data_IF_638597492529
#
_entry.id   IF_638597492529
#
_cell.length_a   1.000
_cell.length_b   1.000
_cell.length_c   1.000
_cell.angle_alpha   90.00
_cell.angle_beta   90.00
_cell.angle_gamma   90.00
#
_symmetry.space_group_name_H-M   'P 1'
#
loop_
_entity.id
_entity.type
_entity.pdbx_description
1 polymer ?
#
# COMPACT_ATOMS: atom_id res chain seq x y z
N UNK A 1 18.54 -14.88 -20.24
CA UNK A 1 20.35 -14.19 -19.79
C UNK A 1 19.99 -13.88 -18.47
N UNK A 2 18.64 -13.32 -17.81
CA UNK A 2 18.96 -13.41 -16.39
C UNK A 2 19.23 -14.49 -15.64
N UNK A 3 18.66 -15.67 -15.57
CA UNK A 3 18.75 -17.24 -14.89
C UNK A 3 20.07 -17.84 -15.61
N UNK A 4 20.87 -17.23 -16.05
CA UNK A 4 22.15 -17.68 -16.90
C UNK A 4 23.29 -16.89 -15.94
N UNK A 5 22.62 -15.76 -16.14
CA UNK A 5 24.13 -14.53 -15.38
C UNK A 5 23.59 -14.95 -13.79
N UNK A 6 22.62 -15.14 -13.00
CA UNK A 6 22.68 -16.21 -11.37
C UNK A 6 23.31 -16.99 -11.57
N UNK A 7 22.91 -18.09 -12.01
CA UNK A 7 23.49 -19.04 -11.86
C UNK A 7 24.81 -19.32 -12.20
N UNK A 8 25.64 -18.24 -12.63
CA UNK A 8 27.29 -18.05 -12.69
C UNK A 8 27.86 -17.60 -11.55
N UNK A 9 27.08 -16.24 -10.45
CA UNK A 9 27.29 -15.94 -9.80
C UNK A 9 26.64 -16.29 -8.83
N UNK A 10 26.26 -17.35 -8.58
CA UNK A 10 26.09 -18.69 -7.41
C UNK A 10 27.21 -19.18 -7.58
N UNK A 11 27.35 -19.78 -8.61
CA UNK A 11 28.62 -20.79 -8.39
C UNK A 11 30.07 -19.86 -8.02
N UNK A 12 30.12 -18.62 -8.30
CA UNK A 12 31.49 -17.78 -7.17
C UNK A 12 30.95 -17.64 -6.51
N UNK A 13 29.70 -17.32 -5.77
CA UNK A 13 29.51 -16.92 -4.42
C UNK A 13 30.30 -18.22 -3.36
N UNK A 14 30.71 -17.67 -2.55
CA UNK A 14 31.45 -18.44 -1.19
C UNK A 14 30.16 -19.61 -0.47
N UNK A 15 30.58 -20.51 -0.46
CA UNK A 15 29.70 -21.71 -0.13
C UNK A 15 28.95 -21.51 1.64
N UNK A 16 29.71 -20.30 2.57
CA UNK A 16 28.69 -20.20 2.98
C UNK A 16 27.86 -18.97 3.09
N UNK A 17 28.31 -18.66 2.26
CA UNK A 17 27.11 -17.41 1.76
C UNK A 17 26.05 -17.53 0.83
N UNK A 18 26.13 -18.39 0.03
CA UNK A 18 25.87 -18.95 -1.86
C UNK A 18 24.14 -18.92 -0.99
N UNK A 19 23.92 -19.69 -0.05
CA UNK A 19 22.21 -19.63 0.20
C UNK A 19 21.45 -18.77 0.22
N UNK A 20 22.06 -17.57 0.68
CA UNK A 20 21.70 -16.09 0.52
C UNK A 20 21.60 -15.38 -0.28
N UNK A 21 22.85 -15.45 -1.50
CA UNK A 21 22.69 -15.04 -2.54
C UNK A 21 21.58 -15.70 -3.59
N UNK A 22 21.82 -17.18 -3.64
CA UNK A 22 20.50 -18.13 -3.97
C UNK A 22 19.07 -17.08 -3.78
N UNK A 23 18.87 -17.54 -2.42
CA UNK A 23 17.53 -16.75 -1.92
C UNK A 23 16.84 -15.37 -2.79
N UNK A 24 18.09 -14.30 -2.74
CA UNK A 24 18.03 -12.90 -3.37
C UNK A 24 17.63 -12.67 -4.78
N UNK A 25 18.45 -13.71 -5.31
CA UNK A 25 18.78 -13.67 -6.76
C UNK A 25 17.09 -14.69 -7.14
N UNK A 26 16.88 -15.87 -6.38
CA UNK A 26 15.51 -16.13 -6.59
C UNK A 26 14.54 -15.41 -6.36
N UNK A 27 14.38 -14.47 -5.42
CA UNK A 27 13.33 -13.23 -5.26
C UNK A 27 13.34 -12.84 -6.58
N UNK A 28 14.59 -12.34 -6.96
CA UNK A 28 15.12 -10.91 -8.11
C UNK A 28 14.13 -12.14 -9.37
N UNK A 29 14.43 -13.28 -9.63
CA UNK A 29 13.80 -13.97 -10.83
C UNK A 29 12.50 -14.21 -10.72
N UNK A 30 11.89 -14.52 -9.89
CA UNK A 30 10.61 -14.52 -9.57
C UNK A 30 9.91 -13.48 -9.53
N UNK A 31 10.47 -12.06 -8.92
CA UNK A 31 10.07 -11.08 -9.32
C UNK A 31 9.61 -10.56 -10.44
N UNK A 32 10.85 -10.86 -11.82
CA UNK A 32 10.68 -10.69 -13.23
C UNK A 32 9.76 -11.50 -13.65
N UNK A 33 9.45 -12.89 -13.32
CA UNK A 33 8.72 -14.17 -13.90
C UNK A 33 7.58 -13.64 -13.92
N UNK A 34 7.01 -13.32 -12.32
CA UNK A 34 5.91 -13.25 -11.97
C UNK A 34 5.48 -11.30 -12.69
N UNK A 35 6.02 -10.44 -13.31
CA UNK A 35 5.80 -9.70 -13.90
C UNK A 35 5.88 -8.04 -12.49
N UNK A 36 6.47 -8.49 -11.50
CA UNK A 36 7.32 -7.30 -10.49
C UNK A 36 6.80 -7.55 -8.88
N UNK A 37 6.88 -6.83 -8.24
CA UNK A 37 7.07 -7.01 -6.68
C UNK A 37 6.30 -5.84 -6.03
N UNK A 38 6.24 -5.82 -5.08
CA UNK A 38 5.46 -5.05 -4.14
C UNK A 38 6.60 -3.53 -4.11
N UNK A 39 6.29 -2.40 -4.23
CA UNK A 39 7.04 -1.60 -4.63
C UNK A 39 7.54 -1.08 -3.56
N UNK A 40 6.93 -1.26 -2.05
CA UNK A 40 7.73 -1.01 -0.86
C UNK A 40 8.83 -2.11 -0.29
N UNK A 41 9.07 -2.78 -1.16
CA UNK A 41 10.33 -4.04 -1.09
C UNK A 41 11.24 -4.08 -2.26
N UNK A 42 11.00 -3.30 -3.16
CA UNK A 42 11.85 -3.03 -4.49
C UNK A 42 13.31 -2.17 -3.76
N UNK A 43 13.26 -1.32 -2.68
CA UNK A 43 14.17 -0.64 -1.99
C UNK A 43 14.73 -1.35 -1.37
N UNK A 44 14.45 -2.66 -0.73
CA UNK A 44 15.01 -3.49 -0.12
C UNK A 44 15.60 -4.36 -0.64
N UNK A 45 14.93 -5.33 -1.67
CA UNK A 45 15.86 -6.06 -2.60
C UNK A 45 16.52 -5.37 -3.86
N UNK A 46 16.96 -4.60 -3.67
CA UNK A 46 17.75 -3.40 -4.50
C UNK A 46 19.48 -3.29 -3.36
N UNK A 47 18.66 -3.03 -2.06
CA UNK A 47 19.53 -2.89 -0.91
C UNK A 47 20.55 -4.27 -1.17
N UNK A 48 19.54 -5.51 -0.90
CA UNK A 48 19.80 -6.40 -0.92
C UNK A 48 20.92 -7.03 -1.85
N UNK A 49 20.54 -6.79 -3.26
CA UNK A 49 21.13 -7.25 -4.41
C UNK A 49 22.78 -6.52 -3.93
N UNK A 50 22.50 -5.29 -3.96
CA UNK A 50 23.99 -4.64 -4.21
C UNK A 50 25.17 -4.76 -3.07
N UNK A 51 24.38 -5.20 -1.62
CA UNK A 51 24.96 -5.75 -0.61
C UNK A 51 26.03 -7.60 -1.05
N UNK A 52 24.46 -8.24 -1.73
CA UNK A 52 24.95 -9.42 -1.91
C UNK A 52 26.35 -9.59 -3.34
N UNK A 53 26.17 -8.61 -4.01
CA UNK A 53 27.20 -8.25 -5.22
C UNK A 53 28.29 -8.43 -4.82
N UNK A 54 28.65 -7.13 -3.58
CA UNK A 54 29.78 -6.73 -2.93
C UNK A 54 30.35 -7.78 -2.40
N UNK A 55 29.66 -8.45 -1.69
CA UNK A 55 30.09 -9.57 -0.43
C UNK A 55 30.54 -10.97 -1.52
N UNK A 56 29.94 -11.13 -2.64
CA UNK A 56 30.42 -11.90 -3.55
C UNK A 56 32.34 -11.68 -4.06
N UNK A 57 31.83 -10.42 -4.53
CA UNK A 57 33.36 -9.74 -4.69
C UNK A 57 34.38 -9.71 -4.12
N UNK A 58 34.12 -9.36 -2.75
CA UNK A 58 35.29 -9.61 -1.46
C UNK A 58 35.63 -10.89 -0.88
N UNK A 59 34.48 -11.98 -1.06
CA UNK A 59 34.73 -13.04 -1.26
C UNK A 59 35.20 -14.00 -2.05
N UNK A 60 34.51 -14.13 -2.97
CA UNK A 60 35.31 -14.80 -4.25
C UNK A 60 36.38 -14.10 -5.05
N UNK A 61 36.69 -12.83 -4.75
CA UNK A 61 37.85 -12.58 -5.89
C UNK A 61 38.86 -11.59 -5.00
N UNK A 62 38.59 -10.41 -3.63
CA UNK A 62 39.68 -10.08 -3.28
C UNK A 62 40.24 -10.77 -2.24
N UNK A 63 39.32 -11.56 -1.28
CA UNK A 63 40.36 -12.27 -0.34
C UNK A 63 40.95 -13.48 -0.46
N UNK A 64 40.82 -14.30 -1.75
CA UNK A 64 41.70 -15.33 -2.19
C UNK A 64 42.61 -14.39 -2.83
N UNK A 65 42.86 -13.32 -3.23
CA UNK A 65 44.19 -12.39 -3.95
C UNK A 65 44.72 -12.00 -2.73
N UNK A 66 44.79 -11.48 -1.50
CA UNK A 66 44.47 -10.84 -0.30
C UNK A 66 45.36 -12.44 0.48
N UNK A 67 44.97 -13.54 0.17
CA UNK A 67 45.56 -14.46 0.79
C UNK A 67 47.05 -15.37 0.24
N UNK A 68 47.14 -15.12 -1.33
CA UNK A 68 48.05 -15.43 -2.13
C UNK A 68 49.38 -14.89 -1.32
N UNK A 69 50.70 -15.71 -1.72
CA UNK A 69 51.75 -15.13 -1.76
C UNK A 69 52.19 -14.41 -3.04
N UNK A 70 51.64 -14.70 -4.08
CA UNK A 70 52.44 -14.66 -5.34
C UNK A 70 52.60 -13.27 -6.04
N UNK A 71 53.33 -12.77 -6.19
CA UNK A 71 53.72 -11.25 -6.51
C UNK A 71 52.82 -11.27 -7.59
N UNK A 72 52.32 -11.99 -8.98
CA UNK A 72 51.42 -10.93 -9.75
C UNK A 72 50.08 -11.28 -9.18
N UNK A 73 49.44 -12.18 -8.10
CA UNK A 73 48.32 -11.97 -7.61
C UNK A 73 47.90 -10.60 -6.27
N UNK A 74 49.08 -10.61 -5.97
CA UNK A 74 49.18 -8.67 -5.00
C UNK A 74 49.62 -8.12 -6.13
N UNK A 75 50.04 -7.76 -7.22
CA UNK A 75 50.04 -6.73 -8.31
C UNK A 75 48.70 -6.63 -8.44
N UNK A 76 47.89 -7.56 -9.06
CA UNK A 76 46.20 -7.89 -9.32
C UNK A 76 45.57 -7.25 -8.28
N UNK A 77 45.90 -7.35 -7.04
CA UNK A 77 44.98 -6.75 -6.14
C UNK A 77 45.44 -5.17 -5.99
N UNK A 78 46.11 -4.95 -6.03
CA UNK A 78 46.51 -3.68 -5.83
C UNK A 78 46.06 -2.91 -6.85
N UNK A 79 45.69 -3.48 -8.11
CA UNK A 79 44.89 -2.57 -9.49
C UNK A 79 43.52 -2.85 -9.24
N UNK A 80 43.26 -3.56 -8.32
CA UNK A 80 41.47 -3.32 -7.97
C UNK A 80 41.14 -2.12 -7.29
N UNK A 81 40.11 -1.40 -6.71
CA UNK A 81 39.39 -0.60 -6.31
C UNK A 81 39.31 -1.27 -4.99
N UNK A 82 39.57 -0.39 -4.16
CA UNK A 82 39.65 -0.47 -2.32
C UNK A 82 38.13 -0.86 -1.98
N UNK A 83 37.42 -0.24 -2.64
CA UNK A 83 35.66 -0.65 -2.33
C UNK A 83 35.04 -0.62 -3.29
N UNK A 84 34.31 -1.53 -3.80
CA UNK A 84 34.07 -2.29 -4.98
C UNK A 84 32.42 -1.66 -5.24
N UNK A 85 32.15 -0.92 -6.16
CA UNK A 85 30.24 -0.35 -6.17
C UNK A 85 30.20 -1.12 -7.64
N UNK A 86 28.95 -2.17 -7.76
CA UNK A 86 28.85 -2.80 -9.01
C UNK A 86 28.52 -2.02 -9.94
N UNK A 87 28.20 -0.69 -9.92
CA UNK A 87 27.77 0.32 -10.75
C UNK A 87 28.74 0.68 -11.70
N UNK A 88 29.98 0.50 -10.95
CA UNK A 88 31.33 0.90 -12.05
C UNK A 88 32.12 -0.44 -12.71
N UNK A 89 31.37 -1.55 -12.64
CA UNK A 89 31.60 -3.04 -12.53
C UNK A 89 32.68 -2.77 -14.51
N UNK A 90 32.48 -1.75 -15.21
CA UNK A 90 33.14 -1.22 -16.72
C UNK A 90 34.07 -0.81 -16.48
N UNK A 91 34.20 0.14 -15.44
CA UNK A 91 35.91 0.91 -15.09
C UNK A 91 36.93 -0.30 -14.53
N UNK A 92 36.01 -1.03 -13.54
CA UNK A 92 36.87 -2.00 -12.70
C UNK A 92 36.98 -3.18 -13.87
N UNK A 93 36.05 -3.63 -14.84
CA UNK A 93 37.07 -4.54 -16.26
C UNK A 93 38.09 -4.06 -17.35
N UNK A 94 37.78 -2.80 -17.19
CA UNK A 94 39.02 -2.44 -18.00
C UNK A 94 40.06 -2.25 -16.82
N UNK A 95 39.84 -1.75 -15.86
CA UNK A 95 41.40 -1.63 -15.50
C UNK A 95 41.95 -3.10 -14.68
N UNK A 96 40.79 -4.59 -14.79
CA UNK A 96 41.25 -5.12 -14.65
C UNK A 96 42.30 -6.08 -16.05
N UNK A 97 41.85 -5.93 -17.56
CA UNK A 97 42.14 -5.68 -18.52
C UNK A 97 43.54 -5.48 -18.40
N UNK A 98 43.87 -4.04 -18.26
CA UNK A 98 44.74 -3.37 -18.30
C UNK A 98 46.01 -4.19 -17.37
N UNK A 99 45.81 -4.46 -16.33
CA UNK A 99 46.58 -5.78 -15.34
C UNK A 99 46.68 -6.63 -15.47
N UNK A 100 46.15 -7.37 -16.43
CA UNK A 100 46.42 -8.56 -16.60
C UNK A 100 47.42 -8.83 -18.19
N UNK A 101 47.81 -7.42 -18.98
CA UNK A 101 48.55 -7.69 -19.60
C UNK A 101 50.00 -7.33 -19.39
N UNK A 102 49.95 -7.51 -17.89
CA UNK A 102 51.65 -7.22 -17.27
C UNK A 102 51.42 -8.66 -16.31
N UNK A 103 50.49 -9.86 -16.58
CA UNK A 103 50.80 -11.17 -15.67
C UNK A 103 51.31 -11.93 -16.35
N UNK A 104 52.78 -12.26 -16.29
CA UNK A 104 53.43 -13.39 -16.35
C UNK A 104 53.41 -14.88 -17.16
N UNK A 105 53.80 -15.51 -18.31
CA UNK A 105 53.12 -16.52 -18.71
C UNK A 105 52.88 -17.64 -17.58
N UNK A 106 54.09 -17.36 -16.95
CA UNK A 106 53.99 -18.68 -15.69
C UNK A 106 52.49 -18.25 -14.49
N UNK A 107 52.51 -17.51 -15.09
CA UNK A 107 50.77 -16.48 -13.46
C UNK A 107 49.66 -17.53 -13.75
N UNK A 108 49.98 -18.73 -13.83
CA UNK A 108 48.42 -19.52 -13.81
C UNK A 108 47.47 -19.04 -12.95
N UNK A 109 47.92 -19.00 -11.84
CA UNK A 109 47.08 -18.61 -10.69
C UNK A 109 46.13 -17.06 -10.64
N UNK A 110 46.72 -16.13 -11.21
CA UNK A 110 46.55 -14.85 -11.51
C UNK A 110 45.65 -14.30 -12.62
N UNK A 111 46.12 -15.16 -13.74
CA UNK A 111 44.83 -15.21 -14.84
C UNK A 111 43.98 -16.41 -14.77
N UNK A 112 43.96 -17.80 -13.85
CA UNK A 112 42.62 -17.83 -13.42
C UNK A 112 41.80 -16.78 -12.08
N UNK A 113 42.15 -16.16 -11.18
CA UNK A 113 41.33 -15.01 -10.77
C UNK A 113 40.80 -13.79 -11.71
N UNK A 114 41.33 -13.16 -13.03
CA UNK A 114 41.57 -12.55 -13.78
C UNK A 114 40.02 -13.15 -14.43
N UNK A 115 40.05 -14.61 -15.26
CA UNK A 115 39.02 -14.82 -15.85
C UNK A 115 37.84 -15.32 -14.83
N UNK A 116 37.75 -15.18 -13.41
CA UNK A 116 36.98 -15.57 -12.41
C UNK A 116 36.17 -14.32 -12.33
N UNK A 117 37.13 -12.75 -11.91
CA UNK A 117 36.03 -11.50 -11.99
C UNK A 117 35.72 -10.92 -12.97
N UNK A 118 36.46 -11.32 -14.60
CA UNK A 118 35.53 -11.12 -15.66
C UNK A 118 34.45 -11.73 -16.12
N UNK A 119 34.73 -13.04 -15.59
CA UNK A 119 33.11 -13.60 -15.66
C UNK A 119 31.84 -13.01 -14.74
N UNK A 120 32.47 -12.76 -13.66
CA UNK A 120 31.45 -11.89 -12.47
C UNK A 120 31.16 -10.32 -13.17
N UNK A 121 32.21 -10.03 -13.53
CA UNK A 121 31.84 -7.91 -14.16
C UNK A 121 30.89 -8.14 -15.63
N UNK A 122 31.15 -9.58 -16.17
CA UNK A 122 30.42 -9.53 -17.42
C UNK A 122 28.49 -10.16 -17.31
N UNK A 123 28.56 -10.79 -16.18
CA UNK A 123 27.04 -11.32 -15.67
C UNK A 123 26.36 -9.91 -14.62
N UNK A 124 27.30 -9.22 -14.07
CA UNK A 124 26.93 -7.75 -13.43
C UNK A 124 25.35 -6.48 -14.28
N UNK A 125 25.74 -6.37 -15.13
CA UNK A 125 24.93 -5.81 -15.89
C UNK A 125 23.47 -6.38 -16.34
N UNK A 126 23.49 -7.63 -16.26
CA UNK A 126 22.22 -8.50 -16.88
C UNK A 126 21.20 -8.75 -15.10
N UNK A 127 22.02 -8.64 -14.17
CA UNK A 127 21.45 -8.81 -12.61
C UNK A 127 21.21 -6.91 -12.56
N UNK A 128 21.63 -6.15 -12.74
CA UNK A 128 21.45 -4.23 -12.12
C UNK A 128 20.41 -4.37 -13.38
N UNK A 129 20.45 -4.21 -14.29
CA UNK A 129 19.42 -4.33 -15.63
C UNK A 129 17.99 -4.75 -15.13
N UNK A 130 17.81 -6.08 -14.86
CA UNK A 130 16.97 -6.42 -14.30
C UNK A 130 16.11 -6.33 -12.50
N UNK A 131 17.30 -5.46 -12.14
CA UNK A 131 17.43 -5.03 -10.32
C UNK A 131 16.09 -3.60 -11.31
N UNK A 132 16.85 -2.57 -11.92
CA UNK A 132 16.49 -1.39 -11.88
C UNK A 132 14.74 -1.37 -13.38
N UNK A 133 15.24 -2.39 -14.10
CA UNK A 133 13.43 -3.13 -14.81
C UNK A 133 12.80 -3.06 -13.63
N UNK A 134 13.02 -3.70 -12.69
CA UNK A 134 11.58 -4.03 -11.40
C UNK A 134 11.27 -2.76 -11.46
N UNK A 135 11.67 -1.87 -11.29
CA UNK A 135 10.97 -0.48 -10.72
C UNK A 135 10.06 0.10 -11.96
N UNK A 136 10.46 0.44 -13.52
CA UNK A 136 9.68 0.15 -14.77
C UNK A 136 8.35 -0.95 -14.78
N UNK A 137 8.43 -1.90 -14.32
CA UNK A 137 7.52 -3.28 -14.11
C UNK A 137 7.36 -3.37 -13.07
N UNK A 138 7.49 -2.38 -11.74
CA UNK A 138 6.46 -2.48 -10.66
C UNK A 138 5.40 -1.30 -11.24
N UNK A 139 5.72 -0.14 -12.30
CA UNK A 139 4.50 0.44 -13.07
C UNK A 139 3.71 -0.11 -14.16
N UNK A 140 4.33 -0.71 -14.47
CA UNK A 140 3.50 -1.93 -15.94
C UNK A 140 2.67 -3.31 -15.63
N UNK A 141 2.86 -4.44 -14.35
CA UNK A 141 1.46 -4.50 -14.35
C UNK A 141 0.60 -3.68 -13.84
N UNK A 142 -0.41 -3.64 -14.42
CA UNK A 142 -1.81 -2.44 -14.24
C UNK A 142 -2.47 -2.85 -12.73
N UNK A 143 -2.43 -1.85 -12.06
CA UNK A 143 -3.05 -1.92 -10.94
C UNK A 143 -4.43 -2.50 -10.92
N UNK A 144 -4.97 -2.48 -12.19
CA UNK A 144 -6.38 -3.10 -12.83
C UNK A 144 -5.88 -4.43 -12.48
N UNK A 145 -5.19 -5.16 -13.21
CA UNK A 145 -4.89 -6.79 -13.54
C UNK A 145 -5.00 -7.68 -12.22
N UNK A 146 -3.90 -6.81 -10.76
CA UNK A 146 -4.04 -7.42 -9.82
C UNK A 146 -5.31 -6.63 -8.89
N UNK A 147 -5.92 -5.61 -9.07
CA UNK A 147 -7.18 -5.73 -8.62
C UNK A 147 -8.31 -5.70 -8.72
N UNK A 148 -8.28 -6.77 -10.04
CA UNK A 148 -9.06 -7.20 -10.79
C UNK A 148 -8.98 -8.99 -9.91
N UNK A 149 -7.63 -9.28 -9.61
CA UNK A 149 -7.52 -10.78 -9.29
C UNK A 149 -7.65 -10.73 -7.63
N UNK A 150 -7.47 -9.75 -7.04
CA UNK A 150 -7.85 -9.24 -5.86
C UNK A 150 -9.41 -8.88 -5.33
N UNK A 151 -9.74 -8.57 -6.55
CA UNK A 151 -11.41 -7.88 -6.43
C UNK A 151 -12.24 -9.04 -6.62
N UNK A 152 -11.89 -10.12 -7.76
CA UNK A 152 -12.41 -11.23 -7.70
C UNK A 152 -12.14 -12.86 -6.98
N UNK A 153 -11.30 -12.30 -5.70
CA UNK A 153 -10.89 -13.13 -4.58
C UNK A 153 -11.57 -12.61 -3.30
N UNK A 154 -12.56 -12.00 -3.55
CA UNK A 154 -13.41 -11.37 -2.33
C UNK A 154 -13.82 -11.53 -1.52
N UNK A 155 -12.67 -11.68 -0.47
CA UNK A 155 -12.45 -12.02 1.21
C UNK A 155 -13.00 -10.25 1.86
N UNK A 156 -14.26 -9.84 1.55
CA UNK A 156 -15.28 -9.19 2.36
C UNK A 156 -14.67 -8.12 2.86
N UNK A 157 -15.20 -7.50 4.17
CA UNK A 157 -14.96 -6.48 4.83
C UNK A 157 -13.94 -6.37 5.65
N UNK A 158 -13.65 -7.76 5.77
CA UNK A 158 -11.99 -7.88 6.43
C UNK A 158 -11.10 -7.17 5.46
N UNK A 159 -10.87 -7.44 4.29
CA UNK A 159 -10.13 -6.59 3.20
C UNK A 159 -10.29 -5.22 3.61
N UNK A 160 -11.36 -4.92 3.10
CA UNK A 160 -11.77 -3.44 3.76
C UNK A 160 -11.16 -2.56 4.93
N UNK A 161 -11.68 -3.15 6.01
CA UNK A 161 -11.21 -2.76 7.33
C UNK A 161 -9.63 -3.00 7.30
N UNK A 162 -9.23 -3.83 7.25
CA UNK A 162 -7.27 -3.75 6.94
C UNK A 162 -6.68 -3.04 6.16
N UNK A 163 -7.41 -2.68 4.67
CA UNK A 163 -6.69 -1.29 3.73
C UNK A 163 -7.34 -0.10 4.67
N UNK A 164 -7.90 -0.12 5.30
CA UNK A 164 -8.33 1.19 6.59
C UNK A 164 -7.52 1.43 6.90
N UNK A 165 -7.08 -0.03 7.87
CA UNK A 165 -5.88 0.50 8.82
C UNK A 165 -4.79 0.33 8.52
N UNK A 166 -4.46 0.04 7.47
CA UNK A 166 -3.09 0.00 6.74
C UNK A 166 -3.06 1.49 6.40
N UNK A 167 -3.86 2.50 5.63
CA UNK A 167 -4.28 3.29 5.48
C UNK A 167 -3.79 4.55 6.59
N UNK A 168 -5.13 4.29 7.80
CA UNK A 168 -4.38 4.94 9.13
C UNK A 168 -3.19 5.10 9.61
N UNK A 169 -2.24 3.92 9.12
CA UNK A 169 -1.34 3.66 9.88
C UNK A 169 0.00 4.60 8.98
N UNK A 170 -0.15 4.42 7.69
CA UNK A 170 0.48 5.52 6.75
C UNK A 170 0.47 7.24 7.29
N UNK A 171 -1.02 7.39 7.04
CA UNK A 171 -1.22 8.77 7.89
C UNK A 171 -0.66 9.49 9.10
N UNK A 172 -1.06 8.00 9.78
CA UNK A 172 -0.12 8.67 11.18
C UNK A 172 1.21 8.64 10.72
N UNK A 173 2.25 8.02 10.13
CA UNK A 173 3.58 7.62 10.45
C UNK A 173 3.86 8.93 9.15
N UNK A 174 3.02 9.49 8.59
CA UNK A 174 3.53 10.63 7.83
C UNK A 174 3.39 11.88 8.62
N UNK A 175 2.37 12.07 9.41
CA UNK A 175 1.95 12.90 10.38
C UNK A 175 3.14 13.17 11.58
N UNK A 176 3.69 12.07 12.01
CA UNK A 176 4.25 11.72 13.20
C UNK A 176 5.92 12.27 12.58
N UNK A 177 6.43 12.59 11.39
CA UNK A 177 7.19 12.99 11.24
C UNK A 177 7.00 14.73 11.29
N UNK A 178 5.94 15.15 11.36
CA UNK A 178 6.13 16.62 11.72
C UNK A 178 5.50 17.01 13.11
N UNK A 179 4.61 16.05 14.26
CA UNK A 179 4.20 16.76 15.28
C UNK A 179 5.54 16.75 15.99
N UNK A 180 7.18 16.53 15.92
CA UNK A 180 7.83 16.78 17.53
C UNK A 180 8.12 18.61 17.13
N UNK A 181 8.45 18.80 15.78
CA UNK A 181 8.41 20.96 15.98
C UNK A 181 7.01 21.49 16.29
N UNK A 182 5.98 20.33 15.88
CA UNK A 182 4.74 21.47 15.65
C UNK A 182 4.44 21.61 17.36
N UNK A 183 4.70 20.39 18.00
CA UNK A 183 4.56 19.86 19.52
C UNK A 183 5.47 21.27 20.35
N UNK A 184 7.09 21.26 19.79
CA UNK A 184 7.52 22.53 20.05
C UNK A 184 7.45 23.94 20.05
N UNK A 185 6.53 23.68 18.86
CA UNK A 185 5.49 25.19 18.95
C UNK A 185 5.07 25.74 19.42
N UNK A 186 3.91 24.40 19.83
CA UNK A 186 2.67 24.70 20.58
C UNK A 186 3.57 24.90 22.13
N UNK A 187 4.31 24.31 22.53
CA UNK A 187 4.54 24.77 23.94
C UNK A 187 5.25 26.23 24.19
N UNK A 188 5.63 26.93 23.06
CA UNK A 188 6.22 28.55 23.24
C UNK A 188 4.65 29.69 22.91
N UNK A 189 4.21 28.67 22.10
CA UNK A 189 2.69 29.53 22.00
C UNK A 189 1.91 29.46 23.05
N UNK A 190 1.81 28.14 23.71
CA UNK A 190 0.56 28.48 25.20
C UNK A 190 0.90 29.47 25.68
N UNK A 191 2.17 29.81 26.26
CA UNK A 191 2.31 30.99 27.33
C UNK A 191 2.39 32.25 26.28
N UNK A 192 2.02 32.71 25.25
CA UNK A 192 1.71 34.05 24.92
C UNK A 192 0.39 34.17 24.50
N UNK A 193 -0.29 33.35 23.69
CA UNK A 193 -1.37 33.35 22.92
C UNK A 193 -2.38 31.86 23.49
N UNK A 194 -3.86 32.44 23.60
CA UNK A 194 -4.92 31.28 23.70
C UNK A 194 -5.22 30.76 22.38
N UNK A 195 -5.31 29.09 22.51
CA UNK A 195 -5.00 28.00 21.61
C UNK A 195 -6.45 27.60 21.11
N UNK A 196 -7.31 28.23 19.81
CA UNK A 196 -8.31 27.94 19.62
C UNK A 196 -8.75 26.44 19.81
N UNK A 197 -7.17 25.28 19.75
CA UNK A 197 -7.55 23.78 19.87
C UNK A 197 -7.76 23.32 21.53
N UNK A 198 -7.47 24.58 22.51
CA UNK A 198 -7.85 23.86 23.82
C UNK A 198 -9.30 23.84 24.30
N UNK A 199 -10.16 24.70 23.23
CA UNK A 199 -11.45 24.88 23.26
C UNK A 199 -12.61 24.69 22.21
N UNK A 200 -11.64 24.25 20.92
CA UNK A 200 -12.41 23.48 19.88
C UNK A 200 -12.87 22.26 19.79
N UNK A 201 -14.39 21.72 19.75
CA UNK A 201 -15.11 20.06 19.31
C UNK A 201 -13.54 19.12 18.75
N UNK A 202 -13.32 19.83 17.62
CA UNK A 202 -12.89 19.12 16.68
C UNK A 202 -11.15 18.80 16.97
N UNK A 203 -10.56 19.24 18.18
CA UNK A 203 -9.60 18.71 18.81
C UNK A 203 -9.62 18.07 20.38
N UNK A 204 -10.75 17.41 20.56
CA UNK A 204 -11.37 16.88 21.54
C UNK A 204 -10.22 15.82 22.25
N UNK A 205 -9.42 15.74 22.08
CA UNK A 205 -8.39 14.58 22.46
C UNK A 205 -7.39 15.60 22.66
N UNK A 206 -6.85 16.58 21.88
CA UNK A 206 -5.65 17.31 21.90
C UNK A 206 -5.91 18.67 23.02
N UNK A 207 -7.24 18.94 23.37
CA UNK A 207 -7.76 20.14 23.86
C UNK A 207 -7.97 19.52 25.55
N UNK A 208 -7.84 18.15 25.73
CA UNK A 208 -7.71 17.49 27.08
C UNK A 208 -6.62 17.74 27.47
N UNK A 209 -5.25 17.40 26.55
CA UNK A 209 -4.07 17.52 26.83
C UNK A 209 -3.62 18.83 27.73
N UNK A 210 -3.83 19.83 26.21
CA UNK A 210 -3.36 21.03 26.66
C UNK A 210 -3.89 21.97 28.13
N UNK A 211 -5.22 21.67 28.40
CA UNK A 211 -5.83 22.09 29.34
C UNK A 211 -5.24 21.51 30.69
N UNK A 212 -4.22 20.38 30.76
CA UNK A 212 -3.61 19.66 32.12
C UNK A 212 -2.36 20.26 31.89
N UNK A 213 -1.82 20.34 30.94
CA UNK A 213 -0.23 21.47 30.92
C UNK A 213 0.27 22.12 32.29
N UNK A 214 1.21 21.12 33.15
CA UNK A 214 2.34 22.07 34.06
C UNK A 214 2.81 23.17 33.81
N UNK A 215 2.28 23.97 35.20
CA UNK A 215 2.55 25.56 34.87
C UNK A 215 4.01 25.53 35.00
N UNK A 216 4.15 26.80 33.91
CA UNK A 216 5.52 27.75 33.63
C UNK A 216 7.11 27.41 34.82
N UNK A 217 7.51 26.40 35.16
CA UNK A 217 8.48 26.29 36.24
C UNK A 217 8.93 24.76 36.17
N UNK A 218 8.20 23.62 35.86
CA UNK A 218 8.56 22.23 36.13
C UNK A 218 9.38 21.85 34.53
N UNK A 219 10.12 22.92 33.90
CA UNK A 219 10.56 21.90 32.73
C UNK A 219 11.75 21.47 32.50
N UNK A 220 12.44 21.20 34.20
CA UNK A 220 14.03 21.03 33.51
C UNK A 220 14.44 19.30 33.83
N UNK A 221 13.83 19.02 34.47
CA UNK A 221 13.94 17.52 35.36
C UNK A 221 13.63 16.00 33.91
N UNK A 222 13.10 16.46 33.13
CA UNK A 222 12.88 15.13 32.45
C UNK A 222 13.70 15.05 31.21
N UNK A 223 14.69 13.72 31.36
CA UNK A 223 15.65 13.53 30.45
C UNK A 223 15.23 12.98 29.27
N UNK A 224 14.26 12.19 29.20
CA UNK A 224 13.37 12.39 27.86
C UNK A 224 12.56 12.99 27.28
N UNK A 225 12.69 14.00 27.80
CA UNK A 225 11.12 15.32 27.19
C UNK A 225 9.89 15.05 27.98
N UNK A 226 9.46 16.06 28.50
CA UNK A 226 8.01 15.87 29.27
C UNK A 226 6.71 15.08 28.49
N UNK A 227 6.38 14.12 29.16
CA UNK A 227 5.60 12.83 28.71
C UNK A 227 4.30 13.41 28.13
N UNK A 228 3.68 15.11 28.28
CA UNK A 228 2.47 15.88 27.99
C UNK A 228 2.99 15.81 26.05
N UNK A 229 4.77 16.15 26.06
CA UNK A 229 4.39 16.53 24.41
C UNK A 229 4.38 14.92 23.64
N UNK A 230 4.26 13.71 24.03
CA UNK A 230 4.12 12.58 23.34
C UNK A 230 2.48 12.28 23.86
N UNK A 231 1.83 12.63 24.63
CA UNK A 231 0.49 12.97 24.76
C UNK A 231 -0.08 13.71 23.74
N UNK A 232 0.22 14.93 23.87
CA UNK A 232 -0.36 15.54 22.58
C UNK A 232 0.07 15.13 21.20
N UNK A 233 1.13 14.72 20.51
CA UNK A 233 1.25 14.28 19.80
C UNK A 233 0.31 13.08 19.40
N UNK A 234 0.24 11.91 20.29
CA UNK A 234 -0.95 11.19 19.89
C UNK A 234 -1.97 11.48 19.82
N UNK A 235 -2.30 12.72 20.97
CA UNK A 235 -3.94 13.02 20.60
C UNK A 235 -3.95 14.08 19.25
N UNK A 236 -3.52 14.57 18.78
CA UNK A 236 -3.07 15.18 17.93
C UNK A 236 -3.48 14.00 16.50
N UNK A 237 -2.71 13.30 16.71
CA UNK A 237 -2.60 11.98 15.56
C UNK A 237 -4.13 11.68 15.45
N UNK A 238 -4.55 11.38 16.53
CA UNK A 238 -6.27 10.67 16.93
C UNK A 238 -7.34 12.09 16.91
N UNK A 239 -7.10 12.79 16.58
CA UNK A 239 -8.50 14.00 16.91
C UNK A 239 -7.69 14.27 14.83
N UNK A 240 -6.89 14.42 14.44
CA UNK A 240 -6.64 14.40 12.45
C UNK A 240 -6.61 13.30 12.15
N UNK A 241 -5.90 11.93 12.37
CA UNK A 241 -6.10 10.97 11.59
C UNK A 241 -7.55 9.99 11.78
N UNK A 242 -7.51 9.92 13.30
CA UNK A 242 -8.69 8.19 13.41
C UNK A 242 -9.84 9.22 13.54
N UNK A 243 -10.23 10.97 14.34
CA UNK A 243 -11.75 11.37 13.91
C UNK A 243 -12.18 11.92 12.95
N UNK A 244 -11.05 12.66 12.13
CA UNK A 244 -11.47 13.45 10.73
C UNK A 244 -11.00 12.71 9.53
N UNK A 245 -9.84 12.28 8.90
CA UNK A 245 -9.68 11.42 8.15
C UNK A 245 -9.74 10.22 7.79
N UNK A 246 -10.03 9.27 8.94
CA UNK A 246 -9.96 8.32 8.93
C UNK A 246 -11.47 7.50 8.58
N UNK A 247 -12.86 8.40 9.01
CA UNK A 247 -14.01 8.15 8.63
C UNK A 247 -14.18 8.54 7.24
N UNK A 248 -13.12 9.37 6.65
CA UNK A 248 -13.73 10.11 5.04
C UNK A 248 -13.03 9.46 4.38
N UNK A 249 -11.69 8.71 4.66
CA UNK A 249 -11.02 7.18 3.65
C UNK A 249 -12.23 6.56 3.67
N UNK A 250 -12.36 6.12 4.98
CA UNK A 250 -13.21 4.45 5.04
C UNK A 250 -14.78 4.53 4.32
N UNK A 251 -15.52 5.71 4.22
CA UNK A 251 -16.44 6.36 3.45
C UNK A 251 -16.18 5.58 2.38
N UNK A 252 -15.14 6.38 1.26
CA UNK A 252 -14.64 6.25 -0.12
C UNK A 252 -14.33 4.90 0.05
N UNK A 253 -13.25 4.35 0.59
CA UNK A 253 -13.31 2.75 0.49
C UNK A 253 -14.46 1.64 0.25
N UNK A 254 -15.37 2.24 1.52
CA UNK A 254 -17.04 1.19 1.41
C UNK A 254 -17.38 1.28 0.13
N UNK A 255 -17.52 2.82 -0.54
CA UNK A 255 -18.25 2.73 -1.23
C UNK A 255 -17.80 2.51 -3.01
N UNK A 256 -16.85 2.51 -2.93
CA UNK A 256 -15.80 2.60 -4.35
C UNK A 256 -14.89 1.36 -4.46
N UNK A 257 -15.13 0.26 -4.98
CA UNK A 257 -14.51 -1.21 -4.84
C UNK A 257 -13.49 -0.68 -5.51
N UNK A 258 -12.47 -1.23 -5.56
CA UNK A 258 -11.43 -1.04 -6.36
C UNK A 258 -10.38 0.44 -6.46
N UNK A 259 -10.31 0.80 -5.25
CA UNK A 259 -9.71 2.32 -4.61
C UNK A 259 -8.20 1.65 -4.34
N UNK A 260 -7.28 1.77 -4.72
CA UNK A 260 -6.06 1.76 -4.36
C UNK A 260 -5.70 2.92 -3.25
N UNK A 261 -5.24 2.66 -2.18
CA UNK A 261 -4.85 3.18 -1.34
C UNK A 261 -3.04 3.98 -1.74
N UNK A 262 -2.45 4.91 -1.77
CA UNK A 262 -1.73 5.41 -2.39
C UNK A 262 -0.55 5.98 -1.16
N UNK A 263 0.58 7.00 -1.49
CA UNK A 263 1.43 7.43 -0.15
C UNK A 263 0.59 8.39 0.65
N UNK A 264 0.82 8.96 2.10
CA UNK A 264 0.52 9.42 3.06
C UNK A 264 1.60 10.43 2.30
N UNK A 265 1.40 12.19 2.90
CA UNK A 265 2.22 12.93 3.00
C UNK A 265 1.73 14.07 4.50
N UNK A 266 2.78 14.74 4.64
CA UNK A 266 2.56 15.77 5.62
C UNK A 266 2.84 16.88 4.89
N UNK A 267 2.61 18.33 5.23
CA UNK A 267 3.47 19.50 4.65
C UNK A 267 2.77 20.43 6.01
N UNK A 268 3.87 20.84 6.48
CA UNK A 268 4.06 22.01 7.58
C UNK A 268 3.74 23.23 7.23
N UNK A 269 2.81 24.20 7.99
CA UNK A 269 2.23 25.22 7.46
C UNK A 269 3.05 26.38 8.47
N UNK A 270 2.33 27.44 8.36
CA UNK A 270 2.92 28.50 8.78
C UNK A 270 2.73 28.32 10.64
N UNK A 271 3.51 28.89 11.56
CA UNK A 271 3.17 28.52 12.69
C UNK A 271 2.84 27.06 13.63
N UNK A 272 1.40 27.40 13.67
CA UNK A 272 1.05 25.91 14.14
C UNK A 272 -0.42 25.11 13.37
N UNK A 273 0.24 25.69 12.33
CA UNK A 273 -0.92 24.94 10.77
C UNK A 273 0.21 23.98 10.07
N UNK A 274 -1.09 23.09 9.75
CA UNK A 274 -0.68 21.75 8.97
C UNK A 274 -1.30 21.54 7.88
N UNK A 275 -0.94 20.22 6.87
CA UNK A 275 -1.91 19.47 5.94
C UNK A 275 -1.42 18.44 6.23
N UNK A 276 -2.35 16.94 6.33
CA UNK A 276 -2.19 15.53 6.19
C UNK A 276 -2.70 15.09 5.21
N UNK A 277 -2.10 14.65 4.28
CA UNK A 277 -3.25 14.71 2.96
C UNK A 277 -2.65 12.68 2.88
N UNK A 278 -3.94 12.18 1.66
CA UNK A 278 -3.50 10.65 1.41
C UNK A 278 -4.19 10.63 -0.48
N UNK A 279 -3.22 9.82 -0.64
CA UNK A 279 -3.64 9.66 -2.55
C UNK A 279 -4.62 8.17 -2.44
N UNK A 280 -5.67 8.77 -2.70
CA UNK A 280 -6.58 7.51 -3.55
C UNK A 280 -6.86 7.23 -5.02
N UNK A 281 -6.55 6.66 -5.80
CA UNK A 281 -6.49 5.73 -7.21
C UNK A 281 -7.55 5.37 -7.38
N UNK A 282 -8.33 5.37 -8.86
CA UNK A 282 -8.98 4.43 -9.66
C UNK A 282 -8.70 4.42 -11.05
N UNK A 283 -8.34 3.55 -11.57
CA UNK A 283 -7.70 3.65 -12.89
C UNK A 283 -7.09 4.85 -13.36
N UNK A 284 -7.67 5.99 -14.30
CA UNK A 284 -6.79 6.99 -14.92
C UNK A 284 -7.49 8.09 -13.70
N UNK A 285 -8.78 7.83 -12.80
CA UNK A 285 -8.68 9.01 -11.50
C UNK A 285 -7.91 8.66 -10.51
N UNK A 286 -7.71 10.04 -10.01
CA UNK A 286 -6.54 10.03 -8.66
C UNK A 286 -6.54 11.25 -7.54
N UNK A 287 -7.56 10.98 -6.68
CA UNK A 287 -7.84 11.63 -5.66
C UNK A 287 -6.80 12.44 -4.57
N UNK A 288 -6.88 13.48 -3.89
CA UNK A 288 -6.33 13.58 -2.93
C UNK A 288 -7.01 14.27 -1.60
N UNK A 289 -6.87 13.14 -0.77
CA UNK A 289 -8.15 13.50 0.93
C UNK A 289 -7.23 14.36 1.62
N UNK A 290 -7.23 15.07 1.87
CA UNK A 290 -6.65 16.18 3.13
C UNK A 290 -7.03 16.72 4.42
N UNK A 291 -6.50 16.52 5.20
CA UNK A 291 -6.87 17.62 6.54
C UNK A 291 -6.11 18.41 6.87
N UNK A 292 -6.77 19.78 6.33
CA UNK A 292 -5.47 20.56 6.66
C UNK A 292 -5.98 21.08 8.36
N UNK A 293 -5.41 21.66 9.30
CA UNK A 293 -5.42 21.74 10.32
C UNK A 293 -4.75 23.05 10.63
N UNK A 294 -5.71 23.79 11.70
CA UNK A 294 -4.83 25.21 12.53
C UNK A 294 -5.26 24.66 13.92
N UNK A 295 -4.07 24.82 14.49
CA UNK A 295 -4.00 25.33 16.19
C UNK A 295 -4.78 26.34 16.92
N UNK A 296 -4.09 27.39 16.75
CA UNK A 296 -4.70 28.54 16.78
C UNK A 296 -6.46 28.72 16.29
N UNK A 297 -6.88 28.83 15.14
CA UNK A 297 -8.06 28.91 14.67
C UNK A 297 -9.21 27.27 15.83
N UNK A 298 -8.77 26.54 15.82
CA UNK A 298 -8.88 25.22 16.36
C UNK A 298 -9.67 24.96 15.23
N UNK A 299 -9.31 24.90 14.15
CA UNK A 299 -10.56 23.92 13.05
C UNK A 299 -9.64 23.23 12.34
N UNK A 300 -10.17 21.97 11.84
CA UNK A 300 -9.74 20.88 10.86
C UNK A 300 -10.87 20.81 9.62
N UNK A 301 -10.47 21.23 8.49
CA UNK A 301 -10.77 21.61 7.14
C UNK A 301 -10.65 20.36 6.37
N UNK A 302 -11.56 19.48 6.10
CA UNK A 302 -11.52 18.29 5.23
C UNK A 302 -11.39 18.77 3.72
N UNK A 303 -10.74 17.84 2.91
CA UNK A 303 -10.84 18.43 1.41
C UNK A 303 -10.36 17.39 0.29
N UNK A 304 -11.27 17.81 -0.73
CA UNK A 304 -10.88 16.55 -1.47
C UNK A 304 -10.53 17.38 -2.87
N UNK A 305 -9.74 16.90 -3.51
CA UNK A 305 -8.81 17.46 -4.90
C UNK A 305 -8.77 15.84 -5.77
N UNK A 306 -9.07 16.98 -6.97
CA UNK A 306 -8.82 15.80 -8.57
C UNK A 306 -7.87 15.92 -8.93
N UNK A 307 -6.94 15.11 -9.10
CA UNK A 307 -5.73 15.52 -9.52
C UNK A 307 -5.81 15.38 -11.69
N UNK A 308 -5.46 16.25 -11.96
CA UNK A 308 -5.77 16.89 -13.15
C UNK A 308 -4.73 16.25 -14.02
N UNK A 309 -4.87 15.75 -15.65
CA UNK A 309 -4.13 15.75 -16.47
C UNK A 309 -2.86 16.62 -16.78
N UNK A 310 -2.01 16.56 -16.16
CA UNK A 310 -0.74 17.42 -16.54
C UNK A 310 -0.56 17.90 -14.56
N UNK A 311 -0.52 17.46 -13.65
CA UNK A 311 -0.11 17.26 -12.32
C UNK A 311 -0.24 18.35 -11.78
N UNK A 312 -1.02 19.40 -12.08
CA UNK A 312 -2.37 20.08 -10.84
C UNK A 312 -3.03 19.49 -10.09
N UNK A 313 -3.98 20.20 -9.10
CA UNK A 313 -4.83 19.19 -8.08
C UNK A 313 -6.29 20.50 -8.06
N UNK A 314 -7.18 20.43 -8.36
CA UNK A 314 -8.22 20.66 -8.31
C UNK A 314 -9.31 20.54 -7.38
N UNK A 315 -9.77 21.43 -6.12
CA UNK A 315 -10.54 21.07 -5.25
C UNK A 315 -12.28 20.64 -5.71
N UNK A 316 -12.56 19.46 -5.32
CA UNK A 316 -14.00 18.93 -5.97
C UNK A 316 -14.63 18.95 -4.47
N UNK A 317 -16.11 19.01 -4.91
CA UNK A 317 -17.12 18.61 -3.82
C UNK A 317 -16.83 16.95 -3.55
N UNK A 318 -17.67 16.74 -2.45
CA UNK A 318 -17.83 14.85 -2.06
C UNK A 318 -18.83 14.35 -3.23
N UNK A 319 -19.53 14.58 -3.70
CA UNK A 319 -20.28 14.44 -4.92
C UNK A 319 -19.69 14.35 -6.27
N UNK A 320 -18.88 15.42 -6.51
CA UNK A 320 -18.42 15.42 -7.92
C UNK A 320 -16.91 14.60 -8.01
N UNK A 321 -16.40 14.08 -6.82
CA UNK A 321 -15.58 13.18 -6.21
C UNK A 321 -16.06 11.79 -6.56
N UNK A 322 -17.30 11.66 -5.94
CA UNK A 322 -17.90 10.54 -6.33
C UNK A 322 -18.64 10.06 -7.90
N UNK A 323 -18.51 11.16 -8.25
CA UNK A 323 -19.11 10.94 -9.40
C UNK A 323 -17.97 10.75 -10.65
N UNK A 324 -16.92 11.19 -10.64
CA UNK A 324 -15.63 10.87 -10.99
C UNK A 324 -15.14 9.64 -10.90
N UNK A 325 -15.00 9.25 -9.77
CA UNK A 325 -14.88 7.86 -9.57
C UNK A 325 -16.21 6.94 -9.86
N UNK A 326 -16.87 6.65 -10.29
CA UNK A 326 -18.31 6.09 -10.40
C UNK A 326 -18.06 6.00 -12.26
N UNK A 327 -17.87 7.17 -12.71
CA UNK A 327 -17.23 7.16 -14.13
C UNK A 327 -16.60 6.58 -14.25
N UNK A 328 -15.24 5.95 -13.74
CA UNK A 328 -14.03 5.07 -13.73
C UNK A 328 -13.77 3.89 -12.97
N UNK A 329 -15.17 2.90 -13.35
CA UNK A 329 -15.20 1.72 -12.99
C UNK A 329 -14.45 0.77 -13.93
N UNK A 330 -13.70 -0.01 -13.81
CA UNK A 330 -13.60 -0.74 -14.71
C UNK A 330 -14.08 -1.44 -14.86
N UNK A 331 -14.47 -2.10 -16.29
CA UNK A 331 -15.26 -3.08 -16.70
C UNK A 331 -15.90 -4.12 -15.99
N UNK A 332 -14.59 -5.03 -15.18
CA UNK A 332 -14.29 -6.59 -14.51
C UNK A 332 -15.37 -5.57 -13.41
N UNK A 333 -15.74 -4.84 -12.78
CA UNK A 333 -16.60 -4.25 -11.98
C UNK A 333 -17.64 -3.81 -12.01
N UNK A 334 -17.95 -3.81 -13.59
CA UNK A 334 -19.49 -2.93 -13.46
C UNK A 334 -20.06 -4.19 -13.80
N UNK A 335 -20.31 -5.10 -12.74
CA UNK A 335 -21.43 -6.52 -12.92
C UNK A 335 -22.85 -5.91 -11.74
N UNK A 336 -23.66 -6.52 -12.26
CA UNK A 336 -24.88 -6.50 -11.34
C UNK A 336 -24.82 -5.92 -10.21
N UNK A 337 -24.43 -6.96 -9.66
CA UNK A 337 -24.13 -7.31 -8.14
C UNK A 337 -23.31 -5.67 -7.83
N UNK A 338 -22.02 -5.28 -8.74
CA UNK A 338 -21.94 -4.26 -8.75
C UNK A 338 -22.35 -2.88 -8.30
N UNK A 339 -23.17 -2.88 -8.93
CA UNK A 339 -24.15 -1.88 -9.44
C UNK A 339 -24.87 -1.86 -8.00
N UNK A 340 -25.54 -2.93 -7.80
CA UNK A 340 -26.49 -2.57 -6.70
C UNK A 340 -25.61 -2.37 -5.42
N UNK A 341 -24.38 -2.96 -4.97
CA UNK A 341 -23.84 -2.59 -3.89
C UNK A 341 -23.64 -0.83 -3.83
N UNK A 342 -23.26 -0.52 -5.21
CA UNK A 342 -23.18 1.39 -5.51
C UNK A 342 -24.14 1.90 -4.80
N UNK A 343 -25.83 1.51 -5.29
CA UNK A 343 -26.82 1.91 -5.07
C UNK A 343 -27.49 2.15 -3.64
N UNK A 344 -26.98 0.72 -2.91
CA UNK A 344 -27.07 0.68 -1.53
C UNK A 344 -26.30 1.66 -0.36
N UNK A 345 -25.37 1.99 -1.12
CA UNK A 345 -23.94 2.83 -0.25
C UNK A 345 -24.12 4.56 -0.73
N UNK A 346 -25.05 4.46 -1.58
CA UNK A 346 -25.31 6.05 -2.30
C UNK A 346 -25.65 7.24 -1.12
N UNK A 347 -26.63 6.27 -0.41
CA UNK A 347 -27.51 7.10 1.18
C UNK A 347 -26.24 7.65 2.00
N UNK A 348 -26.40 8.31 2.82
CA UNK A 348 -25.50 8.86 4.05
C UNK A 348 -26.03 7.43 5.16
N UNK A 349 -26.94 6.49 4.86
CA UNK A 349 -27.30 5.39 5.69
C UNK A 349 -27.16 3.81 5.17
N UNK A 350 -25.41 3.88 5.42
CA UNK A 350 -24.95 2.49 4.59
C UNK A 350 -25.74 1.43 5.20
N UNK A 351 -25.83 -0.26 4.72
CA UNK A 351 -26.47 -1.02 5.07
C UNK A 351 -25.19 -1.56 6.33
N UNK A 352 -25.74 -1.65 7.36
CA UNK A 352 -25.04 -2.49 8.39
C UNK A 352 -24.42 -3.99 8.64
N UNK A 353 -24.52 -4.54 6.87
CA UNK A 353 -24.40 -5.47 6.42
C UNK A 353 -23.55 -5.68 5.83
N UNK A 354 -22.64 -7.07 5.42
CA UNK A 354 -21.59 -7.45 4.97
C UNK A 354 -22.00 -7.71 3.72
N UNK A 355 -21.35 -6.78 2.72
CA UNK A 355 -21.91 -7.53 1.03
C UNK A 355 -20.85 -7.63 0.62
N UNK A 356 -20.60 -8.95 -0.35
CA UNK A 356 -19.70 -9.87 -0.99
C UNK A 356 -20.59 -10.33 -2.10
N UNK A 357 -19.39 -11.23 -2.92
CA UNK A 357 -20.23 -11.59 -4.27
C UNK A 357 -19.76 -13.52 -3.83
N UNK A 358 -20.31 -14.10 -4.82
CA UNK A 358 -20.12 -15.40 -4.79
C UNK A 358 -19.58 -15.68 -6.12
N UNK A 359 -19.29 -16.64 -6.03
CA UNK A 359 -18.02 -16.94 -7.09
C UNK A 359 -18.70 -17.53 -8.61
N UNK A 360 -19.88 -17.68 -8.77
CA UNK A 360 -21.02 -17.16 -9.76
C UNK A 360 -21.02 -15.75 -10.19
N UNK A 361 -20.85 -14.64 -9.29
CA UNK A 361 -21.01 -13.40 -9.32
C UNK A 361 -22.46 -12.81 -9.09
N UNK A 362 -23.49 -13.98 -8.26
CA UNK A 362 -24.41 -13.02 -7.20
C UNK A 362 -23.98 -12.62 -5.64
N UNK A 363 -24.55 -11.19 -5.65
CA UNK A 363 -24.49 -10.73 -4.07
C UNK A 363 -24.80 -11.16 -3.07
N UNK A 364 -24.22 -11.55 -2.55
CA UNK A 364 -23.86 -12.17 -1.13
C UNK A 364 -24.03 -11.00 0.00
N UNK A 365 -25.41 -11.59 0.40
CA UNK A 365 -25.68 -10.52 2.36
C UNK A 365 -24.86 -11.60 3.42
N UNK A 366 -24.03 -11.12 3.89
CA UNK A 366 -23.59 -11.87 4.71
C UNK A 366 -24.13 -11.26 6.13
N UNK A 367 -23.77 -12.50 7.44
CA UNK A 367 -23.93 -12.34 8.87
C UNK A 367 -25.61 -11.26 9.52
N UNK A 368 -26.52 -11.87 9.08
CA UNK A 368 -27.69 -11.30 9.09
C UNK A 368 -28.26 -12.37 10.46
N UNK A 369 -27.59 -13.41 11.22
CA UNK A 369 -27.53 -14.17 12.43
C UNK A 369 -27.83 -13.09 14.13
N UNK A 370 -29.16 -12.75 14.29
CA UNK A 370 -29.16 -12.48 15.99
C UNK A 370 -29.19 -10.98 15.35
N UNK A 371 -29.38 -10.48 14.14
CA UNK A 371 -29.94 -8.77 14.12
C UNK A 371 -31.13 -8.82 13.27
N UNK A 372 -31.67 -8.57 13.37
CA UNK A 372 -33.26 -7.91 12.61
C UNK A 372 -32.75 -6.59 11.40
N UNK A 373 -32.64 -6.82 10.20
CA UNK A 373 -32.29 -6.07 9.24
C UNK A 373 -33.14 -4.80 9.65
N UNK A 374 -32.70 -3.47 9.05
CA UNK A 374 -34.08 -2.41 9.34
C UNK A 374 -35.24 -2.65 8.49
N UNK A 375 -36.22 -2.15 9.26
CA UNK A 375 -37.55 -2.04 8.33
C UNK A 375 -37.40 -1.43 6.95
N UNK A 376 -37.61 -2.06 6.08
CA UNK A 376 -37.63 -1.50 4.51
C UNK A 376 -36.43 -1.85 3.75
N UNK A 377 -35.37 -2.76 4.45
CA UNK A 377 -33.87 -3.02 3.63
C UNK A 377 -34.19 -4.08 2.76
N UNK A 378 -34.65 -4.85 3.38
CA UNK A 378 -34.59 -6.17 1.96
C UNK A 378 -35.71 -6.09 1.14
N UNK A 379 -37.00 -5.33 1.00
CA UNK A 379 -37.89 -4.51 0.27
C UNK A 379 -36.97 -3.78 -0.97
N UNK A 380 -35.79 -2.81 -0.05
CA UNK A 380 -35.17 -1.97 -1.24
C UNK A 380 -34.05 -2.62 -1.34
N UNK A 381 -33.46 -3.49 -1.16
CA UNK A 381 -32.30 -4.81 -1.29
C UNK A 381 -32.82 -5.43 -3.10
N UNK A 382 -33.98 -5.84 -2.83
CA UNK A 382 -35.04 -6.29 -3.90
C UNK A 382 -34.95 -5.27 -4.91
N UNK A 383 -35.52 -4.40 -4.77
CA UNK A 383 -35.78 -3.79 -5.90
C UNK A 383 -34.64 -3.43 -6.86
N UNK A 384 -33.54 -2.75 -5.71
CA UNK A 384 -32.61 -2.39 -6.66
C UNK A 384 -31.63 -3.40 -7.23
N UNK A 385 -31.96 -4.80 -6.55
CA UNK A 385 -31.10 -6.05 -7.34
C UNK A 385 -31.89 -6.17 -8.48
N UNK A 386 -33.39 -6.72 -8.45
CA UNK A 386 -34.05 -6.56 -10.02
C UNK A 386 -34.08 -5.41 -10.90
N UNK A 387 -33.55 -4.22 -10.53
CA UNK A 387 -33.56 -2.98 -11.46
C UNK A 387 -32.07 -3.13 -11.76
N UNK A 388 -30.89 -4.47 -11.57
CA UNK A 388 -29.73 -3.69 -11.92
C UNK A 388 -29.63 -5.47 -12.46
N UNK A 389 -30.29 -6.29 -12.66
CA UNK A 389 -30.75 -7.75 -13.29
C UNK A 389 -29.46 -8.78 -12.15
N UNK A 390 -29.33 -8.19 -10.81
CA UNK A 390 -28.19 -9.28 -10.03
C UNK A 390 -29.21 -9.80 -9.15
N UNK A 391 -28.66 -11.45 -9.05
CA UNK A 391 -28.78 -12.53 -7.94
C UNK A 391 -28.77 -12.32 -6.74
N UNK A 392 -29.02 -12.53 -5.71
CA UNK A 392 -29.04 -12.15 -4.56
C UNK A 392 -28.76 -13.90 -3.42
N UNK A 393 -28.29 -13.98 -2.49
CA UNK A 393 -27.60 -14.43 -1.61
C UNK A 393 -27.59 -14.39 -0.56
N UNK A 394 -28.96 -15.00 0.50
CA UNK A 394 -28.81 -14.42 1.88
C UNK A 394 -28.74 -15.74 2.83
N UNK A 395 -27.85 -15.52 3.52
CA UNK A 395 -27.94 -17.20 4.91
C UNK A 395 -29.00 -16.31 6.29
N UNK A 396 -30.00 -17.11 6.43
CA UNK A 396 -30.05 -16.43 7.46
C UNK A 396 -30.09 -17.05 8.58
N UNK A 397 -29.35 -18.16 8.66
CA UNK A 397 -29.31 -18.98 9.69
C UNK A 397 -30.58 -19.37 10.36
N UNK A 398 -30.73 -19.87 11.97
CA UNK A 398 -31.22 -20.51 12.60
C UNK A 398 -32.47 -19.18 12.48
N UNK A 399 -32.82 -18.12 11.88
CA UNK A 399 -33.80 -17.17 12.10
C UNK A 399 -34.69 -17.19 11.16
N UNK A 400 -36.25 -17.79 12.15
CA UNK A 400 -37.34 -18.10 11.43
C UNK A 400 -37.84 -17.08 10.93
N UNK A 401 -37.66 -15.69 11.45
CA UNK A 401 -38.71 -14.78 11.32
C UNK A 401 -38.46 -13.89 9.94
N UNK A 402 -36.60 -13.94 9.82
CA UNK A 402 -36.08 -13.70 8.65
C UNK A 402 -36.30 -14.25 7.24
N UNK A 403 -36.22 -15.80 7.70
CA UNK A 403 -36.71 -17.10 6.54
C UNK A 403 -38.35 -17.16 5.86
N UNK A 404 -38.97 -16.39 7.11
CA UNK A 404 -40.67 -16.13 6.23
C UNK A 404 -40.32 -14.76 5.49
N UNK A 405 -39.93 -13.73 5.65
CA UNK A 405 -39.63 -12.61 5.32
C UNK A 405 -38.75 -12.60 3.89
N UNK A 406 -37.85 -13.24 3.84
CA UNK A 406 -37.22 -13.81 2.64
C UNK A 406 -37.83 -14.74 1.56
N UNK A 407 -38.75 -15.52 2.14
CA UNK A 407 -39.89 -16.91 1.65
C UNK A 407 -40.89 -15.82 0.81
N UNK A 408 -41.46 -14.27 1.86
CA UNK A 408 -42.31 -13.32 1.06
C UNK A 408 -41.72 -12.62 0.26
N UNK A 409 -40.58 -12.17 0.07
CA UNK A 409 -39.95 -11.63 -1.07
C UNK A 409 -39.58 -12.86 -2.19
N UNK A 410 -39.50 -13.96 -2.26
CA UNK A 410 -39.47 -14.45 -3.60
C UNK A 410 -38.21 -15.32 -3.66
N UNK A 411 -37.49 -15.65 -2.04
CA UNK A 411 -36.24 -16.68 -2.11
C UNK A 411 -36.11 -17.90 -1.59
N UNK A 412 -35.74 -18.77 -2.27
CA UNK A 412 -35.88 -19.93 -2.68
C UNK A 412 -34.55 -20.86 -1.36
N UNK A 413 -35.26 -21.56 -1.08
CA UNK A 413 -33.73 -22.43 -0.42
C UNK A 413 -32.57 -22.99 -1.59
N UNK A 414 -31.73 -22.84 -1.59
CA UNK A 414 -30.41 -23.41 -2.19
C UNK A 414 -29.65 -24.29 -1.94
N UNK A 415 -29.17 -25.52 -2.53
CA UNK A 415 -27.84 -25.93 -1.71
C UNK A 415 -26.72 -25.59 -2.51
N UNK A 416 -25.47 -25.26 -1.46
CA UNK A 416 -24.29 -25.09 -1.84
C UNK A 416 -23.17 -25.69 -0.92
N UNK A 417 -21.80 -25.89 -1.44
CA UNK A 417 -20.74 -25.97 -0.45
C UNK A 417 -20.71 -25.09 0.81
N UNK A 418 -21.52 -25.71 1.88
CA UNK A 418 -21.22 -24.67 2.76
C UNK A 418 -22.35 -25.02 3.99
N UNK A 419 -22.47 -23.35 4.41
CA UNK A 419 -23.91 -23.14 4.94
C UNK A 419 -25.39 -23.14 3.99
N UNK A 420 -26.42 -23.82 4.65
CA UNK A 420 -27.57 -23.29 3.86
C UNK A 420 -27.96 -21.97 3.81
N UNK A 421 -28.29 -21.65 2.59
CA UNK A 421 -28.76 -20.06 2.41
C UNK A 421 -30.22 -20.32 1.44
N UNK A 422 -30.49 -19.13 1.40
CA UNK A 422 -31.81 -18.94 0.60
C UNK A 422 -31.39 -18.04 -0.47
N UNK A 423 -31.31 -18.10 -2.10
CA UNK A 423 -31.17 -17.32 -3.18
C UNK A 423 -32.49 -16.81 -3.99
N UNK A 424 -31.92 -15.83 -4.86
CA UNK A 424 -33.29 -15.30 -5.64
C UNK A 424 -33.01 -14.79 -6.92
N UNK A 425 -33.11 -15.27 -7.80
CA UNK A 425 -33.06 -15.13 -9.28
C UNK A 425 -33.99 -13.11 -9.73
N UNK A 426 -32.67 -12.36 -9.70
CA UNK A 426 -33.50 -11.31 -10.70
C UNK A 426 -34.83 -11.62 -11.26
N UNK A 427 -35.90 -10.51 -11.13
CA UNK A 427 -36.82 -10.72 -11.78
C UNK A 427 -36.43 -10.26 -13.36
N UNK A 428 -36.31 -10.92 -13.84
CA UNK A 428 -36.41 -10.82 -14.92
C UNK A 428 -37.05 -9.95 -16.13
N UNK A 429 -37.03 -8.65 -17.01
CA UNK A 429 -37.75 -7.89 -17.07
C UNK A 429 -39.32 -8.85 -17.55
N UNK A 430 -40.03 -8.20 -17.20
CA UNK A 430 -41.32 -8.75 -17.58
C UNK A 430 -41.56 -9.10 -18.82
N UNK A 431 -41.57 -10.24 -19.46
CA UNK A 431 -41.90 -10.87 -21.07
C UNK A 431 -42.71 -9.69 -21.32
N UNK A 432 -42.71 -8.39 -22.13
CA UNK A 432 -43.49 -8.02 -22.56
C UNK A 432 -44.13 -8.73 -23.99
N UNK A 433 -45.10 -9.15 -23.44
CA UNK A 433 -46.18 -9.97 -24.44
C UNK A 433 -45.93 -10.05 -25.62
N UNK A 434 -45.23 -10.87 -26.20
CA UNK A 434 -45.45 -11.69 -27.37
C UNK A 434 -46.63 -12.48 -27.03
N UNK A 435 -47.71 -11.37 -28.12
CA UNK A 435 -48.78 -11.56 -28.58
C UNK A 435 -48.94 -10.93 -29.54
N UNK A 436 -49.32 -11.77 -31.03
CA UNK A 436 -49.81 -11.04 -32.01
C UNK A 436 -48.64 -11.19 -32.80
#
# INVERSE_FOLDING_TARGET
MLATAWRTIATLSHPATRHTVDATMENLHAAFVAGGIRATRIAALRRAIRKDLRQVWDDGIVLPLARSRAAADRALLRALPGAFAPADHAQVRDALLRAARWIPEDGASARAHVERALRFLDCLPAVLRASDELEALAFTVAPEARQAAALMADAGEASRAAQAASAGRRLRAALAKGLPPLVEAVADALYREALGASAGQRFRHAAAVLRALPAPGARRSDRDGPAWRRRLADALARDIVDAELGPALGRLLRRHRGLAVGPASYAAGEGLDGAVAITVTRAAVRLVLSARFDLRAGGIELSVAAVLPGGGAARVSDAAADTLLDASVPAELDTAAHRVMRRLTRGDDPPDLPLGLSGEGDLVVGGLAGRAPRPGFLERLVAIADAEGAGLRIAPADDAQLTAALAALGFAWAEGRGQPFMSREPAGPAAAYRAG
#
